data_IF_691948933576
#
_entry.id   IF_691948933576
#
_cell.length_a   1.000
_cell.length_b   1.000
_cell.length_c   1.000
_cell.angle_alpha   90.00
_cell.angle_beta   90.00
_cell.angle_gamma   90.00
#
_symmetry.space_group_name_H-M   'P 1'
#
loop_
_entity.id
_entity.type
_entity.pdbx_description
1 polymer ?
#
# COMPACT_ATOMS: atom_id res chain seq x y z
N UNK A 1 7.96 5.67 12.25
CA UNK A 1 7.79 6.76 10.92
C UNK A 1 9.45 6.64 10.61
N UNK A 2 10.00 6.75 10.94
CA UNK A 2 11.82 7.22 10.61
C UNK A 2 12.21 5.96 10.04
N UNK A 3 11.95 4.85 10.59
CA UNK A 3 12.47 2.97 9.84
C UNK A 3 11.95 3.17 8.68
N UNK A 4 10.54 3.18 8.62
CA UNK A 4 9.56 3.00 7.54
C UNK A 4 10.38 3.87 5.88
N UNK A 5 10.14 5.10 6.83
CA UNK A 5 10.65 5.93 5.91
C UNK A 5 12.14 5.48 5.02
N UNK A 6 12.75 5.12 5.90
CA UNK A 6 14.36 4.48 5.43
C UNK A 6 14.52 2.96 4.68
N UNK A 7 13.31 2.43 5.17
CA UNK A 7 13.18 0.87 4.30
C UNK A 7 12.62 1.38 3.15
N UNK A 8 12.06 2.43 2.84
CA UNK A 8 11.29 2.76 1.28
C UNK A 8 12.08 3.85 0.76
N UNK A 9 12.93 3.88 1.11
CA UNK A 9 14.15 4.92 0.56
C UNK A 9 13.44 6.22 0.57
N UNK A 10 12.51 6.78 1.52
CA UNK A 10 11.71 8.05 0.91
C UNK A 10 12.33 9.53 1.20
N UNK A 11 12.11 10.39 -0.06
CA UNK A 11 12.94 11.61 0.35
C UNK A 11 12.55 12.60 1.54
N UNK A 12 13.76 12.99 1.71
CA UNK A 12 13.62 13.88 3.48
C UNK A 12 12.17 14.80 3.40
N UNK A 13 11.76 15.38 2.64
CA UNK A 13 10.53 15.96 2.62
C UNK A 13 9.36 14.95 2.87
N UNK A 14 9.37 13.78 2.44
CA UNK A 14 8.00 12.96 2.74
C UNK A 14 8.41 12.24 4.21
N UNK A 15 9.86 12.44 4.95
CA UNK A 15 10.19 11.68 6.50
C UNK A 15 9.45 13.35 7.60
N UNK A 16 9.60 14.38 6.36
CA UNK A 16 9.37 15.26 7.37
C UNK A 16 8.01 15.35 7.56
N UNK A 17 7.00 15.09 6.45
CA UNK A 17 5.77 15.27 6.37
C UNK A 17 5.01 14.20 7.24
N UNK A 18 5.52 13.39 7.46
CA UNK A 18 5.41 11.84 8.17
C UNK A 18 5.33 12.15 9.60
N UNK A 19 6.56 12.72 10.06
CA UNK A 19 7.28 13.04 11.61
C UNK A 19 5.49 14.18 12.05
N UNK A 20 5.22 15.25 11.12
CA UNK A 20 4.77 16.58 11.65
C UNK A 20 2.91 15.62 11.81
N UNK A 21 2.79 14.93 10.75
CA UNK A 21 1.43 13.80 10.73
C UNK A 21 1.12 13.08 12.05
N UNK A 22 2.17 12.34 12.34
CA UNK A 22 2.94 11.75 13.54
C UNK A 22 2.36 12.78 14.68
N UNK A 23 3.09 13.96 15.11
CA UNK A 23 2.70 14.69 15.72
C UNK A 23 0.81 15.23 16.19
N UNK A 24 1.14 15.52 14.99
CA UNK A 24 -0.81 15.83 14.71
C UNK A 24 -1.45 14.97 15.44
N UNK A 25 -1.30 13.69 15.10
CA UNK A 25 -2.08 12.28 15.37
C UNK A 25 -2.20 12.18 16.92
N UNK A 26 -0.62 12.84 17.53
CA UNK A 26 -0.38 12.33 18.91
C UNK A 26 -1.70 13.11 19.77
N UNK A 27 -1.61 15.05 19.16
CA UNK A 27 -1.49 16.18 20.23
C UNK A 27 -3.72 15.57 19.65
N UNK A 28 -4.27 14.65 18.46
CA UNK A 28 -5.31 14.87 18.40
C UNK A 28 -6.01 13.88 19.63
N UNK A 29 -7.34 14.61 19.70
CA UNK A 29 -7.98 14.00 20.47
C UNK A 29 -8.81 12.95 20.23
N UNK A 30 -8.99 11.86 20.53
CA UNK A 30 -9.71 10.72 20.17
C UNK A 30 -11.63 11.22 19.77
N UNK A 31 -11.70 10.40 18.10
CA UNK A 31 -13.13 10.68 18.09
C UNK A 31 -14.08 10.05 18.82
N UNK A 32 -14.90 11.09 18.72
CA UNK A 32 -16.27 10.66 19.79
C UNK A 32 -17.52 10.46 19.07
N UNK A 33 -17.74 10.36 17.97
CA UNK A 33 -18.38 10.17 16.93
C UNK A 33 -18.92 8.79 16.13
N UNK A 34 -17.87 7.96 16.79
CA UNK A 34 -17.93 6.31 16.36
C UNK A 34 -17.70 5.47 17.25
N UNK A 35 -17.99 4.06 16.90
CA UNK A 35 -17.88 3.17 17.97
C UNK A 35 -16.88 3.48 19.26
N UNK A 36 -17.12 3.42 20.24
CA UNK A 36 -15.94 3.16 21.35
C UNK A 36 -15.23 2.52 21.14
N UNK A 37 -13.62 2.67 20.94
CA UNK A 37 -12.22 2.27 20.35
C UNK A 37 -11.89 1.84 22.56
N UNK A 38 -12.57 2.23 23.36
CA UNK A 38 -11.96 1.87 24.45
C UNK A 38 -12.19 0.69 24.72
N UNK A 39 -10.63 -0.20 25.50
CA UNK A 39 -10.09 -1.01 25.39
C UNK A 39 -9.64 -1.74 24.21
N UNK A 40 -9.18 -0.89 23.10
CA UNK A 40 -7.68 -0.72 22.35
C UNK A 40 -6.69 -0.84 23.07
N UNK A 41 -5.41 -1.60 22.47
CA UNK A 41 -4.46 -1.38 23.20
C UNK A 41 -3.99 -0.65 21.88
N UNK A 42 -3.66 0.76 21.78
CA UNK A 42 -3.46 1.48 20.82
C UNK A 42 -1.71 1.54 20.55
N UNK A 43 -1.01 0.98 22.08
CA UNK A 43 -0.13 1.08 21.53
C UNK A 43 1.06 -0.47 21.18
N UNK A 44 0.25 -1.07 21.19
CA UNK A 44 0.31 -2.40 20.78
C UNK A 44 -0.29 -3.11 19.72
N UNK A 45 -0.79 -2.28 18.85
CA UNK A 45 -1.50 -2.07 17.30
C UNK A 45 -0.31 -2.20 16.30
N UNK A 46 -0.05 -3.20 15.99
CA UNK A 46 1.14 -3.13 14.33
C UNK A 46 0.33 -2.57 13.34
N UNK A 47 0.51 -1.42 13.05
CA UNK A 47 0.13 -0.59 12.17
C UNK A 47 0.40 -0.66 10.79
N UNK A 48 1.97 -1.07 10.61
CA UNK A 48 2.69 -1.39 9.56
C UNK A 48 3.46 -3.09 9.27
N UNK A 49 3.14 -3.62 8.24
CA UNK A 49 3.52 -5.42 7.99
C UNK A 49 4.19 -4.85 6.64
N UNK A 50 5.14 -4.90 6.30
CA UNK A 50 5.81 -5.53 5.06
C UNK A 50 5.96 -6.80 4.60
N UNK A 51 5.39 -6.56 3.58
CA UNK A 51 5.21 -8.19 3.24
C UNK A 51 6.66 -8.87 2.64
N UNK A 52 6.36 -10.27 2.77
CA UNK A 52 8.42 -10.60 2.39
C UNK A 52 8.58 -10.81 0.65
N UNK A 53 7.72 -9.58 0.05
CA UNK A 53 8.37 -9.70 -1.76
C UNK A 53 8.05 -8.36 -1.91
N UNK A 54 8.55 -7.88 -2.97
CA UNK A 54 8.55 -6.89 -4.16
C UNK A 54 7.61 -6.54 -4.45
N UNK A 55 7.24 -5.21 -5.13
CA UNK A 55 5.89 -4.93 -6.13
C UNK A 55 6.44 -5.99 -7.29
N UNK A 56 5.38 -6.41 -8.14
CA UNK A 56 5.67 -7.49 -8.69
C UNK A 56 4.95 -6.89 -10.05
N UNK A 57 5.26 -7.08 -11.52
CA UNK A 57 4.43 -6.41 -12.39
C UNK A 57 3.85 -7.26 -13.49
N UNK A 58 4.16 -8.81 -12.73
CA UNK A 58 3.77 -10.42 -13.67
C UNK A 58 3.01 -10.61 -12.48
N UNK A 59 1.81 -11.26 -12.61
CA UNK A 59 1.06 -11.89 -12.01
C UNK A 59 1.43 -13.34 -10.97
N UNK A 60 2.25 -13.96 -12.28
CA UNK A 60 3.07 -15.15 -12.04
C UNK A 60 4.17 -15.04 -11.38
N UNK A 61 5.11 -14.12 -11.30
CA UNK A 61 6.45 -13.84 -10.09
C UNK A 61 5.21 -13.52 -8.87
N UNK A 62 4.32 -13.40 -8.44
CA UNK A 62 3.67 -13.27 -6.88
C UNK A 62 4.07 -14.69 -6.49
N UNK A 63 4.51 -14.40 -5.16
CA UNK A 63 4.26 -15.73 -4.19
C UNK A 63 2.93 -16.28 -4.18
N UNK A 64 3.11 -17.62 -4.12
CA UNK A 64 2.14 -18.67 -4.38
C UNK A 64 1.07 -18.87 -2.75
N UNK A 65 1.93 -18.14 -1.69
CA UNK A 65 0.77 -18.54 -0.48
C UNK A 65 -0.07 -17.17 -0.52
N UNK A 66 0.55 -15.78 -1.25
CA UNK A 66 -0.40 -14.47 -1.50
C UNK A 66 -1.32 -15.23 -2.87
N UNK A 67 -0.95 -15.37 -3.83
CA UNK A 67 -1.63 -16.04 -4.73
C UNK A 67 -3.11 -16.94 -4.07
N UNK A 68 -2.84 -17.64 -3.49
CA UNK A 68 -3.58 -18.62 -2.94
C UNK A 68 -4.71 -17.87 -1.65
N UNK A 69 -4.43 -16.84 -1.16
CA UNK A 69 -4.67 -15.74 -0.17
C UNK A 69 -6.13 -15.14 -1.40
N UNK A 70 -6.00 -14.32 -2.41
CA UNK A 70 -6.21 -13.56 -3.59
C UNK A 70 -7.23 -15.06 -4.55
N UNK A 71 -7.06 -16.09 -4.18
CA UNK A 71 -7.95 -17.21 -4.82
C UNK A 71 -8.95 -17.63 -4.28
N UNK A 72 -9.10 -17.65 -2.63
CA UNK A 72 -9.61 -18.44 -1.44
C UNK A 72 -10.42 -16.87 -1.38
N UNK A 73 -9.99 -15.73 -1.80
CA UNK A 73 -11.03 -14.36 -1.71
C UNK A 73 -11.50 -14.54 -2.92
N UNK A 74 -11.80 -15.11 -4.16
CA UNK A 74 -12.68 -15.35 -5.02
C UNK A 74 -12.23 -14.21 -6.14
N UNK A 75 -11.19 -13.20 -5.50
CA UNK A 75 -11.09 -12.64 -7.04
C UNK A 75 -10.77 -13.20 -8.23
N UNK A 76 -11.90 -12.82 -9.32
CA UNK A 76 -11.91 -13.77 -10.83
C UNK A 76 -10.39 -13.04 -11.08
N UNK A 77 -9.86 -14.22 -11.61
CA UNK A 77 -8.66 -14.23 -12.50
C UNK A 77 -8.59 -13.19 -14.48
N UNK A 78 -10.00 -13.31 -14.40
CA UNK A 78 -10.43 -12.27 -16.04
C UNK A 78 -10.30 -10.70 -15.06
N UNK A 79 -10.15 -10.30 -13.87
CA UNK A 79 -10.50 -8.73 -13.46
C UNK A 79 -9.01 -8.24 -13.87
N UNK A 80 -7.83 -9.46 -13.35
CA UNK A 80 -6.75 -9.11 -13.35
C UNK A 80 -5.94 -8.93 -15.04
N UNK A 81 -6.87 -9.53 -16.00
CA UNK A 81 -6.06 -9.18 -17.32
C UNK A 81 -6.63 -8.33 -17.94
N UNK A 82 -8.18 -7.66 -17.72
CA UNK A 82 -9.41 -6.79 -18.80
C UNK A 82 -9.30 -5.32 -18.16
N UNK A 83 -8.74 -5.29 -17.14
CA UNK A 83 -9.17 -4.10 -16.57
C UNK A 83 -7.42 -3.22 -16.92
N UNK A 84 -7.58 -1.91 -17.45
CA UNK A 84 -6.94 -0.66 -17.29
C UNK A 84 -6.05 -0.94 -16.57
N UNK A 85 -6.22 -0.77 -15.35
CA UNK A 85 -5.18 -1.08 -14.10
C UNK A 85 -5.70 -1.76 -13.46
N UNK A 86 -4.52 -2.57 -12.39
CA UNK A 86 -4.89 -3.55 -11.26
C UNK A 86 -3.51 -3.39 -10.27
N UNK A 87 -3.89 -3.01 -8.99
CA UNK A 87 -3.04 -3.01 -8.18
C UNK A 87 -3.56 -4.27 -6.84
N UNK A 88 -2.84 -5.07 -6.79
CA UNK A 88 -3.00 -6.09 -5.77
C UNK A 88 -2.32 -5.86 -4.28
N UNK A 89 -2.71 -5.35 -2.85
CA UNK A 89 -2.53 -4.81 -2.29
C UNK A 89 -2.35 -6.41 -0.84
N UNK A 90 -1.30 -6.76 -0.46
CA UNK A 90 -1.26 -7.45 0.72
C UNK A 90 -0.35 -6.92 1.56
N UNK A 91 -0.92 -7.31 3.22
CA UNK A 91 -0.76 -6.48 4.10
C UNK A 91 -0.27 -4.96 4.02
N UNK A 92 0.62 -4.13 4.13
CA UNK A 92 0.91 -2.61 3.92
C UNK A 92 1.27 -2.14 2.23
N UNK A 93 1.48 -2.95 1.59
CA UNK A 93 2.24 -2.72 0.20
C UNK A 93 1.94 -3.38 -0.91
N UNK A 94 1.46 -2.58 -1.91
CA UNK A 94 1.87 -3.52 -3.23
C UNK A 94 2.42 -4.30 -3.48
N UNK A 95 2.19 -5.48 -3.80
CA UNK A 95 2.73 -7.11 -4.33
C UNK A 95 2.99 -6.69 -5.72
N UNK A 96 1.07 -6.53 -6.00
CA UNK A 96 1.56 -6.77 -7.52
C UNK A 96 0.75 -4.99 -8.18
N UNK A 97 1.64 -4.81 -9.28
CA UNK A 97 0.47 -3.57 -10.38
C UNK A 97 0.76 -3.67 -11.86
N UNK A 98 0.03 -3.79 -12.28
CA UNK A 98 -0.01 -3.57 -13.81
C UNK A 98 -1.08 -2.49 -14.49
N UNK A 99 -0.66 -2.01 -15.67
CA UNK A 99 -1.41 -1.35 -16.56
C UNK A 99 -1.34 -1.49 -17.69
N UNK A 100 -2.35 -1.48 -18.45
CA UNK A 100 -2.31 -1.61 -19.81
C UNK A 100 -2.08 -0.99 -20.51
N UNK A 101 -0.57 -0.92 -21.76
CA UNK A 101 -0.07 -0.42 -22.69
C UNK A 101 -0.79 1.22 -23.60
N UNK A 102 -2.01 0.79 -23.42
CA UNK A 102 -2.81 1.57 -24.21
C UNK A 102 -3.49 2.48 -23.48
N UNK A 103 -3.60 2.45 -22.08
CA UNK A 103 -3.84 3.30 -20.90
C UNK A 103 -2.99 4.05 -20.91
N UNK A 104 -1.55 4.12 -20.59
CA UNK A 104 -0.22 4.69 -20.14
C UNK A 104 -0.19 5.49 -21.80
N UNK A 105 -0.08 5.03 -22.68
CA UNK A 105 -0.03 5.91 -23.85
C UNK A 105 -0.80 7.21 -23.76
N UNK A 106 -2.17 7.35 -23.29
CA UNK A 106 -3.12 7.98 -23.59
C UNK A 106 -2.88 8.96 -22.59
N UNK A 107 -1.77 9.15 -21.54
CA UNK A 107 -1.63 9.94 -20.33
C UNK A 107 -1.81 9.52 -18.71
N UNK A 108 -3.03 8.32 -18.97
CA UNK A 108 -3.44 7.80 -17.65
C UNK A 108 -1.69 7.39 -16.88
N UNK A 109 -1.75 7.73 -16.10
CA UNK A 109 -0.46 7.38 -14.65
C UNK A 109 -1.55 6.44 -13.52
N UNK A 110 -0.94 5.22 -13.25
CA UNK A 110 -1.81 4.63 -12.03
C UNK A 110 -0.21 3.73 -11.94
N UNK A 111 0.04 4.63 -10.52
CA UNK A 111 0.84 3.93 -9.58
C UNK A 111 1.02 4.08 -8.49
N UNK A 112 1.74 3.14 -7.86
CA UNK A 112 2.09 3.59 -6.06
C UNK A 112 2.39 4.68 -5.28
N UNK A 113 2.30 5.15 -4.49
CA UNK A 113 3.44 6.03 -3.67
C UNK A 113 4.59 6.01 -3.98
N UNK A 114 5.24 4.68 -3.47
CA UNK A 114 6.44 5.27 -3.51
C UNK A 114 6.89 4.94 -5.09
N UNK A 115 6.57 4.50 -6.05
CA UNK A 115 6.87 4.20 -7.42
C UNK A 115 7.01 5.87 -7.62
N UNK A 116 5.83 6.84 -7.32
CA UNK A 116 5.28 8.29 -7.63
C UNK A 116 6.56 9.13 -7.44
N UNK A 117 6.97 8.64 -5.76
CA UNK A 117 7.77 9.63 -4.77
C UNK A 117 9.65 9.42 -5.61
N UNK A 118 9.70 7.77 -6.42
CA UNK A 118 11.02 8.00 -7.24
C UNK A 118 10.86 7.72 -8.74
N UNK A 119 9.67 8.39 -8.99
CA UNK A 119 9.42 8.75 -10.58
C UNK A 119 9.76 9.73 -10.70
N UNK A 120 10.32 10.28 -12.37
CA UNK A 120 10.52 11.88 -12.55
C UNK A 120 8.92 12.29 -12.79
#
# INVERSE_FOLDING_TARGET
MREISERKDEPEWMLEHRLRSLEIYNDAPVADWGPSIAGLDMDNIVTYVKPPTDQKSDWDSVPDNIKDTFDRLGIPQAERSYLAGVGAQYDSELVYHSMQKEAAKMGIVYSGIEEALHGE
#
